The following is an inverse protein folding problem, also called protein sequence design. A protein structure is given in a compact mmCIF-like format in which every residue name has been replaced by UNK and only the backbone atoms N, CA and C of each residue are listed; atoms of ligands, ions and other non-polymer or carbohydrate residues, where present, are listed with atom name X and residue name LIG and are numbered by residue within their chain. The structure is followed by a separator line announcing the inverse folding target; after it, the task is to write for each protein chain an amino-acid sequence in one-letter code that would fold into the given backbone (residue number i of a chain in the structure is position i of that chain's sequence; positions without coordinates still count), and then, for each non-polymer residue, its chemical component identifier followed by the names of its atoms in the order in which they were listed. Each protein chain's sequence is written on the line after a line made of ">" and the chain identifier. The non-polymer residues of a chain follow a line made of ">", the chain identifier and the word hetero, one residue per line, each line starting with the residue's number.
data_IF_049635215962
#
_entry.id   IF_049635215962
#
_cell.length_a   1.000
_cell.length_b   1.000
_cell.length_c   1.000
_cell.angle_alpha   90.00
_cell.angle_beta   90.00
_cell.angle_gamma   90.00
#
_symmetry.space_group_name_H-M   'P 1'
#
loop_
_entity.id
_entity.type
_entity.pdbx_description
1 polymer ?
#
# COMPACT_ATOMS: atom_id res chain seq x y z
N UNK A 1 -6.81 2.71 12.55
CA UNK A 1 -6.28 1.83 12.18
C UNK A 1 -5.72 0.83 12.83
N UNK A 2 -5.70 -0.50 13.38
CA UNK A 2 -5.41 -1.41 14.38
C UNK A 2 -4.67 -2.48 13.62
N UNK A 3 -3.33 -2.78 13.74
CA UNK A 3 -2.55 -3.42 13.17
C UNK A 3 -1.56 -4.66 14.31
N UNK A 4 -1.87 -5.82 14.16
CA UNK A 4 -1.12 -6.66 15.30
C UNK A 4 0.18 -7.51 14.21
N UNK A 5 1.55 -7.13 14.92
CA UNK A 5 2.72 -7.65 14.42
C UNK A 5 2.95 -9.05 14.72
N UNK A 6 2.98 -9.83 13.53
CA UNK A 6 2.57 -11.27 12.98
C UNK A 6 3.92 -11.98 13.41
N UNK A 7 4.76 -11.31 13.07
CA UNK A 7 6.61 -11.34 12.82
C UNK A 7 7.17 -11.66 11.36
N UNK A 8 8.24 -12.15 11.23
CA UNK A 8 8.98 -12.02 9.88
C UNK A 8 8.38 -10.71 9.38
N UNK A 9 8.58 -9.20 10.02
CA UNK A 9 8.31 -7.61 9.13
C UNK A 9 6.64 -7.95 8.85
N UNK A 10 5.63 -9.11 8.96
CA UNK A 10 4.54 -9.02 8.52
C UNK A 10 3.24 -8.28 9.88
N UNK A 11 2.45 -7.82 9.20
CA UNK A 11 1.27 -7.42 9.96
C UNK A 11 -0.07 -8.03 9.80
N UNK A 12 -1.36 -7.58 10.66
CA UNK A 12 -2.38 -7.97 10.57
C UNK A 12 -3.24 -7.03 10.68
N UNK A 13 -4.11 -6.92 9.78
CA UNK A 13 -5.27 -6.00 10.24
C UNK A 13 -6.00 -6.45 10.75
N UNK A 14 -6.42 -5.76 12.04
CA UNK A 14 -6.78 -6.38 13.68
C UNK A 14 -8.71 -5.81 13.06
N UNK A 15 -8.74 -4.82 12.50
CA UNK A 15 -10.35 -4.73 12.12
C UNK A 15 -10.34 -4.07 10.47
N UNK A 16 -11.67 -4.30 10.30
CA UNK A 16 -11.79 -4.59 8.49
C UNK A 16 -11.76 -2.26 8.44
N UNK A 17 -10.73 -2.27 7.46
CA UNK A 17 -11.05 -0.85 7.01
C UNK A 17 -11.03 -0.53 5.41
N UNK A 18 -12.26 1.01 5.32
CA UNK A 18 -12.48 1.23 4.19
C UNK A 18 -11.61 2.48 4.32
N UNK A 19 -10.68 2.56 3.06
CA UNK A 19 -9.66 3.72 2.52
C UNK A 19 -9.97 3.99 1.08
N UNK A 20 -10.18 4.86 0.53
CA UNK A 20 -10.30 5.37 -1.52
C UNK A 20 -11.90 4.36 -1.64
N UNK A 21 -12.55 4.10 -1.05
CA UNK A 21 -14.28 3.12 -1.48
C UNK A 21 -14.01 1.89 -1.60
N UNK A 22 -12.35 1.40 -1.16
CA UNK A 22 -12.67 0.15 -1.04
C UNK A 22 -12.34 -0.62 0.64
N UNK A 23 -12.99 -1.66 0.79
CA UNK A 23 -12.59 -2.12 2.13
C UNK A 23 -11.48 -3.52 2.45
N UNK A 24 -11.27 -2.92 3.13
CA UNK A 24 -9.88 -4.50 3.59
C UNK A 24 -10.60 -4.94 4.60
N UNK A 25 -10.57 -6.80 4.27
CA UNK A 25 -11.04 -7.00 5.70
C UNK A 25 -10.29 -7.13 6.83
N UNK A 26 -10.69 -7.47 7.96
CA UNK A 26 -10.19 -7.81 9.18
C UNK A 26 -9.13 -9.45 8.85
N UNK A 27 -8.28 -9.96 9.28
CA UNK A 27 -7.32 -10.81 9.21
C UNK A 27 -6.64 -10.56 7.93
N UNK A 28 -6.91 -9.19 7.24
CA UNK A 28 -5.77 -9.59 5.96
C UNK A 28 -3.74 -8.90 6.79
N UNK A 29 -2.98 -9.65 5.88
CA UNK A 29 -1.71 -9.82 6.35
C UNK A 29 -0.58 -8.93 5.15
N UNK A 30 -0.68 -7.82 5.49
CA UNK A 30 0.35 -6.65 4.66
C UNK A 30 2.15 -7.10 5.29
N UNK A 31 2.72 -7.61 4.17
CA UNK A 31 4.02 -7.15 4.38
C UNK A 31 4.77 -5.25 4.38
N UNK A 32 4.16 -4.79 4.03
CA UNK A 32 4.33 -3.29 3.65
C UNK A 32 5.33 -2.76 2.55
N UNK A 33 5.34 -3.96 1.68
CA UNK A 33 6.85 -3.98 0.98
C UNK A 33 6.20 -4.17 -0.63
N UNK A 34 5.23 -3.89 -1.04
CA UNK A 34 4.66 -3.09 -2.26
C UNK A 34 5.60 -1.73 -2.42
N UNK A 35 5.94 -1.27 -1.08
CA UNK A 35 7.01 0.29 -1.49
C UNK A 35 8.01 -0.01 -1.70
N UNK A 36 9.26 0.07 -2.51
CA UNK A 36 10.82 -0.64 -2.13
C UNK A 36 11.51 0.01 -0.83
N UNK A 37 12.00 -0.56 0.05
CA UNK A 37 12.36 -0.11 0.93
C UNK A 37 13.50 1.09 0.92
N UNK A 38 13.71 1.20 -0.14
CA UNK A 38 14.94 2.38 -0.52
C UNK A 38 14.33 3.64 0.01
N UNK A 39 12.71 3.38 -0.46
CA UNK A 39 11.55 4.39 -0.30
C UNK A 39 10.88 5.02 1.02
N UNK A 40 11.26 3.99 2.45
CA UNK A 40 11.03 4.41 3.24
C UNK A 40 11.76 5.31 4.11
N UNK A 41 13.14 5.42 4.02
CA UNK A 41 13.63 7.01 3.93
C UNK A 41 13.50 8.18 3.43
N UNK A 42 12.38 8.10 2.86
CA UNK A 42 12.01 9.17 2.11
C UNK A 42 10.60 10.05 2.29
N UNK A 43 10.10 8.77 2.60
CA UNK A 43 7.92 8.90 3.28
C UNK A 43 8.14 8.34 4.57
N UNK A 44 8.70 7.71 5.39
CA UNK A 44 8.45 7.27 6.74
C UNK A 44 8.57 5.69 6.61
N UNK A 45 8.58 5.10 7.94
CA UNK A 45 8.41 3.53 7.85
C UNK A 45 6.61 3.60 6.99
N UNK A 46 6.70 1.98 6.55
CA UNK A 46 5.53 2.24 6.06
C UNK A 46 4.75 1.53 7.07
N UNK A 47 5.16 1.59 8.62
CA UNK A 47 4.01 1.23 9.64
C UNK A 47 3.81 2.34 10.67
N UNK A 48 4.95 3.59 10.14
CA UNK A 48 4.40 4.50 11.01
C UNK A 48 3.95 5.47 10.06
N UNK A 49 3.19 6.80 9.90
CA UNK A 49 2.57 8.13 9.52
C UNK A 49 1.20 7.63 9.00
N UNK A 50 0.97 9.14 7.49
CA UNK A 50 -0.30 8.89 7.42
C UNK A 50 -0.63 8.46 6.30
N UNK A 51 -0.10 7.72 5.63
CA UNK A 51 0.00 6.88 4.63
C UNK A 51 0.06 5.51 4.61
N UNK A 52 -0.02 4.64 6.15
CA UNK A 52 0.25 3.20 6.50
C UNK A 52 -1.15 2.47 5.33
N UNK A 53 -2.38 3.49 5.52
CA UNK A 53 -3.57 2.98 5.29
C UNK A 53 -3.78 2.52 3.76
N UNK A 54 -3.08 3.69 3.21
CA UNK A 54 -2.76 3.31 2.09
C UNK A 54 -2.08 2.54 1.14
N UNK A 55 -0.80 2.29 2.07
CA UNK A 55 0.06 0.76 2.06
C UNK A 55 -0.80 -0.60 2.14
N UNK A 56 -1.39 -0.71 3.08
CA UNK A 56 -2.46 -2.03 3.49
C UNK A 56 -3.36 -1.91 2.12
N UNK A 57 -4.06 -0.90 1.79
CA UNK A 57 -4.78 -0.81 0.60
C UNK A 57 -4.06 -1.08 -0.81
N UNK A 58 -3.01 -0.53 -1.10
CA UNK A 58 -2.09 -1.07 -1.95
C UNK A 58 -1.89 -2.45 -2.18
N UNK A 59 -1.36 -3.33 -1.12
CA UNK A 59 -0.85 -4.97 -0.71
C UNK A 59 -2.03 -5.44 -1.17
N UNK A 60 -3.20 -5.13 -0.64
CA UNK A 60 -4.27 -5.80 -0.85
C UNK A 60 -5.12 -5.78 -2.57
N UNK A 61 -4.75 -4.67 -2.96
CA UNK A 61 -5.15 -4.81 -4.49
C UNK A 61 -3.98 -5.30 -5.13
N UNK A 62 -3.00 -5.74 -4.84
CA UNK A 62 -1.63 -6.14 -5.68
C UNK A 62 -2.08 -7.87 -4.80
N UNK A 63 -2.74 -7.90 -3.90
CA UNK A 63 -3.21 -9.44 -3.96
C UNK A 63 -4.37 -10.17 -5.12
N UNK A 64 -4.65 -9.46 -5.50
CA UNK A 64 -5.71 -9.50 -6.56
C UNK A 64 -7.28 -9.82 -6.26
N UNK A 65 -7.18 -9.16 -5.23
CA UNK A 65 -8.37 -9.53 -3.78
C UNK A 65 -9.69 -8.66 -4.41
N UNK A 66 -9.31 -7.58 -5.18
CA UNK A 66 -10.28 -7.13 -6.16
C UNK A 66 -9.96 -7.06 -7.47
N UNK A 67 -10.68 -6.89 -8.65
CA UNK A 67 -10.85 -6.82 -10.10
C UNK A 67 -10.36 -5.86 -10.11
N UNK A 68 -8.93 -4.97 -9.92
CA UNK A 68 -8.25 -3.51 -10.36
C UNK A 68 -7.15 -4.13 -10.68
N UNK A 69 -7.26 -3.15 -12.17
CA UNK A 69 -5.91 -3.17 -13.11
C UNK A 69 -4.25 -2.82 -12.43
N UNK A 70 -3.42 -3.33 -12.77
CA UNK A 70 -1.87 -2.89 -12.00
C UNK A 70 -1.75 -1.46 -12.09
N UNK A 71 -1.98 -0.81 -13.13
CA UNK A 71 -1.92 0.97 -13.75
C UNK A 71 -3.00 1.57 -12.74
N UNK A 72 -4.41 1.12 -12.44
CA UNK A 72 -5.33 1.23 -11.57
C UNK A 72 -5.27 1.52 -9.89
N UNK A 73 -4.50 0.25 -9.96
CA UNK A 73 -3.49 0.11 -7.95
C UNK A 73 -2.51 0.88 -8.28
N UNK A 74 -1.93 0.98 -8.45
CA UNK A 74 -0.92 2.58 -8.69
C UNK A 74 -1.50 3.95 -8.98
N UNK A 75 -2.60 3.94 -9.13
CA UNK A 75 -3.41 5.08 -9.37
C UNK A 75 -3.78 5.53 -8.05
N UNK A 76 -4.74 4.68 -7.64
CA UNK A 76 -5.73 4.85 -6.48
C UNK A 76 -4.33 5.37 -5.12
N UNK A 77 -2.83 4.29 -5.19
CA UNK A 77 -1.88 4.68 -4.66
C UNK A 77 -1.47 5.96 -4.46
N UNK A 78 -1.58 6.38 -5.83
CA UNK A 78 -0.61 7.50 -5.76
C UNK A 78 -1.77 8.81 -5.18
N UNK A 79 -3.15 8.41 -5.59
CA UNK A 79 -4.07 9.40 -4.95
C UNK A 79 -4.35 9.43 -3.48
N UNK A 80 -4.20 8.47 -2.63
CA UNK A 80 -3.76 8.09 -1.25
C UNK A 80 -3.10 8.66 -0.44
N UNK A 81 -1.96 8.74 -1.38
CA UNK A 81 -0.85 9.02 -0.57
C UNK A 81 -0.66 10.91 -1.09
N UNK A 82 -1.34 11.13 -2.18
CA UNK A 82 -1.96 13.01 -1.18
C UNK A 82 -2.91 13.59 -0.74
N UNK A 83 -4.12 12.00 -0.66
CA UNK A 83 -5.21 12.56 0.45
C UNK A 83 -4.53 12.28 1.63
N UNK A 84 -3.33 11.56 2.01
CA UNK A 84 -2.25 11.40 3.41
C UNK A 84 -1.77 12.83 3.44
N UNK A 85 -1.66 13.44 2.46
CA UNK A 85 -0.82 14.82 2.49
C UNK A 85 0.54 14.73 2.18
N UNK A 86 1.24 13.56 1.65
CA UNK A 86 2.46 13.85 0.98
C UNK A 86 2.32 14.43 -0.03
N UNK A 87 3.37 15.40 -0.22
CA UNK A 87 3.55 16.24 -1.18
C UNK A 87 3.64 15.24 -2.94
N UNK A 88 3.52 16.38 -3.69
CA UNK A 88 3.18 15.89 -5.33
C UNK A 88 3.99 15.15 -5.97
N UNK A 89 5.64 15.76 -5.93
CA UNK A 89 6.45 15.62 -5.98
C UNK A 89 7.09 14.16 -5.49
N UNK A 90 7.05 13.65 -4.00
CA UNK A 90 7.10 12.48 -3.53
C UNK A 90 5.63 11.44 -3.71
N UNK A 91 5.17 11.80 -3.90
CA UNK A 91 3.96 11.16 -4.40
C UNK A 91 4.04 10.60 -5.54
N UNK A 92 4.01 11.31 -6.61
CA UNK A 92 4.80 10.68 -7.93
C UNK A 92 5.80 10.55 -8.11
N UNK A 93 7.13 10.16 -7.35
CA UNK A 93 8.42 9.40 -7.53
C UNK A 93 7.91 8.39 -6.77
N UNK A 94 6.83 7.89 -5.98
CA UNK A 94 6.42 6.86 -5.63
C UNK A 94 6.05 6.09 -6.58
N UNK A 95 4.67 7.00 -6.96
CA UNK A 95 3.94 6.07 -8.08
C UNK A 95 4.98 5.51 -9.09
N UNK A 96 5.97 6.34 -9.64
CA UNK A 96 6.79 5.78 -10.59
C UNK A 96 7.31 4.92 -9.95
N UNK A 97 8.46 4.58 -9.16
CA UNK A 97 8.74 3.39 -8.63
C UNK A 97 7.97 2.16 -8.27
N UNK A 98 6.59 2.17 -7.86
CA UNK A 98 5.80 1.21 -7.74
C UNK A 98 5.48 0.55 -9.15
N UNK A 99 4.81 1.12 -9.80
CA UNK A 99 5.10 1.46 -11.28
C UNK A 99 5.86 0.54 -12.38
N UNK A 100 7.09 0.61 -11.86
CA UNK A 100 8.34 0.21 -12.31
C UNK A 100 8.72 -1.11 -11.81
N UNK A 101 8.82 -1.18 -10.79
CA UNK A 101 9.21 -2.34 -9.37
C UNK A 101 8.15 -3.37 -9.43
N UNK A 102 6.85 -3.03 -9.32
CA UNK A 102 5.39 -3.72 -9.05
C UNK A 102 5.23 -4.99 -10.40
N UNK A 103 5.69 -4.42 -11.49
CA UNK A 103 5.07 -5.23 -12.50
C UNK A 103 5.78 -6.58 -12.12
N UNK A 104 7.09 -7.16 -11.29
CA UNK A 104 7.53 -8.16 -11.08
C UNK A 104 6.87 -9.02 -10.06
N UNK A 105 5.93 -8.21 -9.17
CA UNK A 105 5.24 -8.97 -7.61
C UNK A 105 3.67 -8.99 -8.14
N UNK A 106 3.31 -8.46 -9.06
CA UNK A 106 1.79 -8.53 -9.43
C UNK A 106 1.75 -9.94 -9.29
N UNK A 107 0.82 -10.65 -8.42
CA UNK A 107 0.41 -12.16 -9.09
C UNK A 107 -1.08 -11.41 -9.46
N UNK A 108 -1.16 -11.79 -11.13
CA UNK A 108 -2.26 -12.64 -11.67
C UNK A 108 -1.92 -12.58 -13.30
N UNK A 109 -1.20 -14.35 -12.95
CA UNK A 109 -1.47 -15.50 -14.03
C UNK A 109 -3.17 -15.07 -14.15
#
# INVERSE_FOLDING_TARGET
>A
MVLEYCGGGKYRLVKPMKIMGYEVPAGFVTDGASIPRIFWSVVGSPFTGKYVEVAVLHDYLYSGAEDVSFKEANRIFYKGMRKAGVNRAKAYLMYKAVSLFGKKRFRRD
#
